data_IF_581318103420
#
_entry.id   IF_581318103420
#
_cell.length_a   1.000
_cell.length_b   1.000
_cell.length_c   1.000
_cell.angle_alpha   90.00
_cell.angle_beta   90.00
_cell.angle_gamma   90.00
#
_symmetry.space_group_name_H-M   'P 1'
#
loop_
_entity.id
_entity.type
_entity.pdbx_description
1 polymer ?
#
# COMPACT_ATOMS: atom_id res chain seq x y z
N UNK A 1 2.03 -5.03 16.32
CA UNK A 1 1.01 -4.23 16.40
C UNK A 1 0.58 -3.08 15.56
N UNK A 2 -0.31 -3.51 15.45
CA UNK A 2 -0.82 -2.38 14.15
C UNK A 2 -1.31 -1.34 14.72
N UNK A 3 -1.42 -0.51 14.47
CA UNK A 3 -1.45 1.34 15.21
C UNK A 3 -2.20 1.96 14.21
N UNK A 4 -3.68 2.02 14.29
CA UNK A 4 -4.56 2.35 13.38
C UNK A 4 -3.77 4.25 13.41
N UNK A 5 -4.17 4.46 11.81
CA UNK A 5 -3.84 6.28 11.73
C UNK A 5 -5.12 6.98 11.22
N UNK A 6 -4.82 8.09 11.40
CA UNK A 6 -5.26 9.25 11.00
C UNK A 6 -5.10 9.66 9.25
N UNK A 7 -5.55 8.94 8.38
CA UNK A 7 -5.24 8.97 6.77
C UNK A 7 -6.50 8.09 6.61
N UNK A 8 -7.15 9.30 5.45
CA UNK A 8 -8.09 9.28 4.81
C UNK A 8 -7.94 9.59 3.25
N UNK A 9 -7.39 8.76 2.00
CA UNK A 9 -7.05 9.83 0.88
C UNK A 9 -8.50 9.36 0.14
N UNK A 10 -8.65 10.17 -0.84
CA UNK A 10 -10.13 11.00 -1.38
C UNK A 10 -10.41 9.41 -2.14
N UNK A 11 -9.23 8.94 -2.55
CA UNK A 11 -9.89 7.75 -3.33
C UNK A 11 -10.62 6.25 -2.97
N UNK A 12 -10.43 6.48 -1.21
CA UNK A 12 -11.14 5.88 -0.15
C UNK A 12 -11.80 5.79 0.84
N UNK A 13 -13.02 7.01 1.06
CA UNK A 13 -13.34 7.68 2.15
C UNK A 13 -14.29 6.43 2.84
N UNK A 14 -13.45 6.87 3.89
CA UNK A 14 -13.83 6.02 5.20
C UNK A 14 -13.45 4.60 5.47
N UNK A 15 -12.34 4.37 5.11
CA UNK A 15 -12.12 3.02 5.72
C UNK A 15 -11.36 3.01 6.87
N UNK A 16 -10.81 1.93 7.58
CA UNK A 16 -10.48 2.31 8.34
C UNK A 16 -8.34 1.85 7.96
N UNK A 17 -7.95 2.56 8.18
CA UNK A 17 -6.52 2.00 7.66
C UNK A 17 -5.15 2.13 8.81
N UNK A 18 -4.57 0.89 8.67
CA UNK A 18 -3.93 0.74 10.07
C UNK A 18 -2.53 1.03 9.13
N UNK A 19 -1.18 1.37 10.05
CA UNK A 19 0.25 1.07 9.77
C UNK A 19 1.07 -0.34 9.64
N UNK A 20 1.67 -0.31 8.40
CA UNK A 20 1.41 -2.19 7.79
C UNK A 20 3.20 -1.75 7.87
N UNK A 21 4.22 -0.79 7.94
CA UNK A 21 5.56 -0.64 7.78
C UNK A 21 6.05 0.81 8.57
N UNK A 22 7.31 0.65 9.12
CA UNK A 22 8.04 1.60 9.44
C UNK A 22 9.91 1.38 8.80
N UNK A 23 9.79 2.54 7.98
CA UNK A 23 11.16 2.93 7.23
C UNK A 23 12.18 3.85 8.00
N UNK A 24 13.42 2.72 8.30
CA UNK A 24 14.33 3.33 9.69
C UNK A 24 15.81 3.69 8.40
N UNK A 25 15.77 3.79 7.24
CA UNK A 25 16.27 4.97 6.28
C UNK A 25 16.25 6.15 6.35
N UNK A 26 17.42 7.03 6.79
CA UNK A 26 17.60 8.23 6.77
C UNK A 26 16.28 8.92 7.17
N UNK A 27 15.56 9.70 8.82
CA UNK A 27 14.99 10.30 9.46
C UNK A 27 13.99 10.19 8.30
N UNK A 28 13.56 9.55 7.74
CA UNK A 28 11.95 9.67 6.76
C UNK A 28 11.27 8.60 6.77
N UNK A 29 10.75 8.56 7.94
CA UNK A 29 8.94 7.31 7.55
C UNK A 29 8.60 6.89 6.26
N UNK A 30 8.56 6.32 5.89
CA UNK A 30 8.01 6.37 4.77
C UNK A 30 6.82 4.85 5.07
N UNK A 31 6.03 5.78 5.55
CA UNK A 31 4.53 4.77 6.38
C UNK A 31 3.88 4.52 5.15
N UNK A 32 3.19 2.94 4.95
CA UNK A 32 2.66 2.63 4.13
C UNK A 32 1.30 2.14 5.23
N UNK A 33 0.13 2.47 5.01
CA UNK A 33 -0.91 2.07 5.68
C UNK A 33 -1.65 0.95 4.78
N UNK A 34 -2.22 0.57 5.65
CA UNK A 34 -3.25 -0.97 4.46
C UNK A 34 -4.59 -1.08 5.39
N UNK A 35 -5.54 -1.03 4.14
CA UNK A 35 -7.04 -1.47 4.84
C UNK A 35 -7.91 -2.34 4.00
N UNK A 36 -8.94 -2.88 4.69
CA UNK A 36 -9.58 -3.67 3.98
C UNK A 36 -10.75 -3.17 3.79
N UNK A 37 -10.47 -3.71 2.28
CA UNK A 37 -11.80 -2.59 1.01
C UNK A 37 -13.24 -3.64 0.89
N UNK A 38 -13.11 -4.99 1.57
CA UNK A 38 -14.34 -5.74 1.55
C UNK A 38 -14.22 -6.30 0.41
N UNK A 39 -14.80 -7.86 0.39
CA UNK A 39 -14.76 -8.87 -1.01
C UNK A 39 -14.15 -9.22 -1.37
N UNK A 40 -12.68 -9.33 -0.14
CA UNK A 40 -11.32 -10.05 -0.09
C UNK A 40 -10.23 -9.18 -0.70
N UNK A 41 -10.75 -7.76 -1.05
CA UNK A 41 -9.73 -6.88 -1.39
C UNK A 41 -8.91 -6.01 -0.14
N UNK A 42 -8.01 -5.15 -0.52
CA UNK A 42 -6.69 -5.15 0.34
C UNK A 42 -6.51 -3.69 -0.20
N UNK A 43 -6.04 -2.72 0.38
CA UNK A 43 -5.45 -1.68 -0.07
C UNK A 43 -4.44 -0.65 0.82
N UNK A 44 -3.57 -1.10 -0.47
CA UNK A 44 -2.14 0.04 -0.28
C UNK A 44 -2.01 1.18 -0.54
N UNK A 45 -1.71 2.37 0.50
CA UNK A 45 -1.11 3.64 0.57
C UNK A 45 -0.24 4.06 1.29
N UNK A 46 0.73 4.83 0.43
CA UNK A 46 1.70 6.02 1.21
C UNK A 46 1.01 6.96 1.73
N UNK A 47 1.30 6.78 3.26
CA UNK A 47 0.50 8.02 4.31
C UNK A 47 1.22 9.49 3.42
N UNK A 48 2.71 9.79 3.36
CA UNK A 48 3.25 10.40 2.96
C UNK A 48 2.88 11.27 1.39
N UNK A 49 1.57 10.42 0.69
CA UNK A 49 1.42 10.65 -0.77
C UNK A 49 0.02 10.00 -0.98
N UNK A 50 -0.96 10.78 -0.69
CA UNK A 50 -2.38 10.55 -0.92
C UNK A 50 -2.94 9.80 -2.42
N UNK A 51 -2.10 10.08 -2.78
CA UNK A 51 -2.38 9.72 -4.52
C UNK A 51 -1.80 8.46 -4.90
N UNK A 52 -0.81 7.76 -3.93
CA UNK A 52 -0.59 6.84 -4.12
C UNK A 52 -0.79 5.68 -3.70
N UNK A 53 -1.80 4.89 -4.07
CA UNK A 53 -3.02 3.83 -3.51
C UNK A 53 -3.18 2.82 -4.64
N UNK A 54 -2.85 1.41 -4.13
CA UNK A 54 -3.06 0.62 -5.12
C UNK A 54 -4.26 -0.69 -4.34
N UNK A 55 -5.18 -0.68 -4.72
CA UNK A 55 -5.71 -1.89 -4.59
C UNK A 55 -5.78 -3.05 -5.29
N UNK A 56 -5.93 -3.75 -4.65
CA UNK A 56 -5.92 -5.49 -5.15
C UNK A 56 -6.31 -6.43 -4.57
N UNK A 57 -6.39 -7.95 -4.86
CA UNK A 57 -6.76 -9.41 -4.07
C UNK A 57 -5.17 -9.37 -3.37
N UNK A 58 -4.65 -9.84 -2.43
CA UNK A 58 -3.88 -10.04 -1.45
C UNK A 58 -2.65 -11.60 -2.87
N UNK A 59 -3.65 -12.06 -3.82
CA UNK A 59 -3.14 -12.78 -4.92
C UNK A 59 -2.34 -12.25 -5.47
N UNK A 60 -2.94 -11.03 -6.13
CA UNK A 60 -2.06 -9.97 -7.17
C UNK A 60 -1.09 -9.06 -6.57
N UNK A 61 -1.05 -9.12 -5.27
CA UNK A 61 -0.38 -8.01 -4.65
C UNK A 61 1.03 -8.95 -4.41
N UNK A 62 0.68 -10.19 -4.10
CA UNK A 62 1.67 -11.07 -4.36
C UNK A 62 2.77 -11.54 -5.36
N UNK A 63 1.79 -11.54 -6.39
CA UNK A 63 2.52 -11.19 -7.66
C UNK A 63 3.21 -10.28 -8.02
N UNK A 64 3.16 -8.92 -7.15
CA UNK A 64 3.67 -7.74 -7.48
C UNK A 64 4.41 -7.55 -6.78
N UNK A 65 4.59 -8.05 -5.62
CA UNK A 65 5.46 -8.13 -4.50
C UNK A 65 6.91 -8.75 -5.10
N UNK A 66 6.79 -10.08 -5.74
CA UNK A 66 7.65 -11.08 -6.10
C UNK A 66 8.28 -10.56 -7.64
N UNK A 67 7.49 -9.93 -8.29
CA UNK A 67 7.81 -9.41 -9.94
C UNK A 67 8.99 -8.13 -9.23
N UNK A 68 8.43 -7.16 -8.57
CA UNK A 68 9.34 -6.62 -7.04
C UNK A 68 11.08 -7.16 -7.16
N UNK A 69 11.07 -8.12 -6.36
CA UNK A 69 12.04 -8.67 -5.59
C UNK A 69 12.68 -9.74 -6.81
N UNK A 70 12.05 -9.86 -7.92
CA UNK A 70 12.97 -10.45 -8.99
C UNK A 70 13.76 -9.78 -10.36
N UNK A 71 13.45 -7.80 -9.59
CA UNK A 71 13.56 -7.29 -10.69
C UNK A 71 12.43 -6.62 -12.19
N UNK A 72 11.81 -7.38 -11.93
CA UNK A 72 10.77 -7.57 -13.23
C UNK A 72 10.09 -6.22 -13.50
N UNK A 73 10.65 -5.12 -13.64
CA UNK A 73 10.15 -3.83 -14.03
C UNK A 73 9.29 -3.73 -15.33
N UNK A 74 9.88 -4.25 -16.39
CA UNK A 74 9.15 -4.51 -17.82
C UNK A 74 7.72 -4.52 -17.80
N UNK A 75 7.21 -5.17 -16.80
CA UNK A 75 5.45 -5.22 -16.54
C UNK A 75 4.61 -3.94 -16.09
N UNK A 76 5.94 -3.21 -15.19
CA UNK A 76 4.90 -2.08 -14.46
C UNK A 76 5.42 -0.60 -15.35
N UNK A 77 6.33 -0.40 -16.45
CA UNK A 77 6.13 0.45 -17.32
C UNK A 77 5.00 -0.07 -18.85
N UNK A 78 3.85 0.34 -18.43
CA UNK A 78 2.98 0.06 -20.10
C UNK A 78 3.79 0.25 -21.27
N UNK A 79 3.34 -0.57 -22.14
CA UNK A 79 3.41 -0.04 -23.61
C UNK A 79 2.10 1.31 -24.01
#
# INVERSE_FOLDING_TARGET
MNKSVEFNPASHPGLEWSVASYSHLDDKVECFAVADAGNGLVVLANINNDGAVITGTPGELRKLRDAFAAGQYDHLIGA
#
